data_IF_323715548239
#
_entry.id   IF_323715548239
#
_cell.length_a   1.000
_cell.length_b   1.000
_cell.length_c   1.000
_cell.angle_alpha   90.00
_cell.angle_beta   90.00
_cell.angle_gamma   90.00
#
_symmetry.space_group_name_H-M   'P 1'
#
loop_
_entity.id
_entity.type
_entity.pdbx_description
1 polymer ?
#
# COMPACT_ATOMS: atom_id res chain seq x y z
N UNK A 1 -17.43 8.36 12.22
CA UNK A 1 -15.70 8.49 11.80
C UNK A 1 -15.71 8.83 10.58
N UNK A 2 -15.35 10.02 9.85
CA UNK A 2 -15.23 9.97 8.59
C UNK A 2 -13.84 9.75 8.24
N UNK A 3 -13.57 9.07 7.43
CA UNK A 3 -12.08 8.72 6.43
C UNK A 3 -11.75 9.92 5.59
N UNK A 4 -11.05 10.09 5.64
CA UNK A 4 -10.11 10.71 4.30
C UNK A 4 -10.09 10.44 3.05
N UNK A 5 -10.75 11.11 2.26
CA UNK A 5 -10.90 11.15 0.31
C UNK A 5 -9.34 10.95 0.27
N UNK A 6 -9.18 9.89 -0.63
CA UNK A 6 -7.64 9.87 -0.88
C UNK A 6 -7.88 10.81 -1.98
N UNK A 7 -6.71 11.67 -2.54
CA UNK A 7 -6.55 12.31 -3.37
C UNK A 7 -6.10 11.55 -4.87
N UNK A 8 -6.44 12.13 -5.69
CA UNK A 8 -6.83 11.27 -7.66
C UNK A 8 -5.98 10.07 -7.26
N UNK A 9 -4.41 10.45 -6.71
CA UNK A 9 -3.25 9.69 -7.11
C UNK A 9 -2.72 8.09 -6.67
N UNK A 10 -3.75 7.96 -5.67
CA UNK A 10 -3.34 6.81 -4.81
C UNK A 10 -2.27 6.92 -3.74
N UNK A 11 -1.91 6.49 -2.96
CA UNK A 11 -1.19 6.81 -1.72
C UNK A 11 0.45 5.55 -2.23
N UNK A 12 0.80 6.01 -2.13
CA UNK A 12 2.64 5.27 -2.15
C UNK A 12 3.45 5.28 -0.88
N UNK A 13 3.41 3.56 -0.73
CA UNK A 13 4.20 3.18 0.27
C UNK A 13 5.71 2.46 -0.19
N UNK A 14 6.43 2.93 1.00
CA UNK A 14 7.98 2.39 0.92
C UNK A 14 8.02 1.08 1.88
N UNK A 15 8.18 -0.20 1.26
CA UNK A 15 8.40 -1.45 1.72
C UNK A 15 9.31 -2.32 1.57
N UNK A 16 10.48 -2.01 3.15
CA UNK A 16 11.38 -3.07 3.18
C UNK A 16 11.07 -4.64 3.50
N UNK A 17 11.98 -5.54 2.91
CA UNK A 17 11.60 -6.90 3.14
C UNK A 17 10.29 -7.14 2.30
N UNK A 18 9.73 -6.77 1.04
CA UNK A 18 8.74 -7.02 0.38
C UNK A 18 8.71 -8.22 -0.13
N UNK A 19 9.72 -8.95 -0.41
CA UNK A 19 9.90 -10.47 -0.94
C UNK A 19 9.28 -11.77 -0.06
N UNK A 20 9.34 -11.79 1.20
CA UNK A 20 8.45 -12.62 1.46
C UNK A 20 8.11 -12.14 3.11
N UNK A 21 7.18 -12.95 3.55
CA UNK A 21 6.36 -12.40 5.12
C UNK A 21 5.30 -11.95 5.08
N UNK A 22 5.43 -10.76 6.30
CA UNK A 22 5.00 -9.79 6.32
C UNK A 22 4.86 -8.71 5.23
N UNK A 23 6.25 -8.53 5.04
CA UNK A 23 6.80 -7.52 3.84
C UNK A 23 5.91 -7.35 2.87
N UNK A 24 6.15 -9.09 2.53
CA UNK A 24 4.79 -9.38 0.79
C UNK A 24 3.74 -9.27 1.03
N UNK A 25 2.89 -9.25 2.19
CA UNK A 25 1.82 -9.20 2.61
C UNK A 25 1.21 -7.85 2.42
N UNK A 26 2.31 -6.98 3.20
CA UNK A 26 1.60 -5.32 3.10
C UNK A 26 1.67 -5.27 1.77
N UNK A 27 2.59 -5.56 0.74
CA UNK A 27 2.87 -4.76 -0.47
C UNK A 27 2.13 -5.16 -1.07
N UNK A 28 1.35 -6.40 -1.40
CA UNK A 28 -0.39 -7.62 -2.10
C UNK A 28 -1.00 -6.38 -1.61
N UNK A 29 -1.33 -6.27 -0.34
CA UNK A 29 -2.66 -5.50 0.04
C UNK A 29 -2.87 -4.31 -0.30
N UNK A 30 -1.26 -3.12 -0.43
CA UNK A 30 -1.77 -2.00 -0.48
C UNK A 30 -1.65 -2.10 -2.52
N UNK A 31 -0.95 -2.33 -3.22
CA UNK A 31 -1.53 -2.64 -4.70
C UNK A 31 -3.08 -3.44 -4.84
N UNK A 32 -3.50 -4.42 -3.86
CA UNK A 32 -4.85 -4.56 -4.57
C UNK A 32 -5.76 -3.52 -3.79
N UNK A 33 -5.39 -2.56 -3.11
CA UNK A 33 -6.28 -1.40 -2.60
C UNK A 33 -6.03 -0.13 -3.51
N UNK A 34 -5.06 -0.13 -4.60
CA UNK A 34 -4.72 0.33 -5.40
C UNK A 34 -3.96 1.39 -6.14
N UNK A 35 -3.25 1.42 -4.41
CA UNK A 35 -1.84 1.88 -4.06
C UNK A 35 -0.54 1.30 -4.72
N UNK A 36 0.32 2.70 -4.76
CA UNK A 36 1.58 2.18 -5.63
C UNK A 36 2.42 1.95 -4.11
N UNK A 37 3.68 0.86 -4.70
CA UNK A 37 4.66 0.76 -3.70
C UNK A 37 5.91 0.88 -4.50
N UNK A 38 7.04 1.18 -3.55
CA UNK A 38 8.20 1.49 -4.24
C UNK A 38 9.33 0.77 -3.51
#
# INVERSE_FOLDING_TARGET
MSVATPSPAGRVWFVTGASRGLGRAFAEAALAAGDRVA
#
